data_IF_318468159256
#
_entry.id   IF_318468159256
#
_cell.length_a   1.000
_cell.length_b   1.000
_cell.length_c   1.000
_cell.angle_alpha   90.00
_cell.angle_beta   90.00
_cell.angle_gamma   90.00
#
_symmetry.space_group_name_H-M   'P 1'
#
loop_
_entity.id
_entity.type
_entity.pdbx_description
1 polymer ?
#
# COMPACT_ATOMS: atom_id res chain seq x y z
N UNK A 1 15.34 10.24 4.31
CA UNK A 1 13.49 9.07 4.65
C UNK A 1 13.12 9.55 3.08
N UNK A 2 12.46 8.74 2.41
CA UNK A 2 11.95 9.27 1.39
C UNK A 2 10.66 9.58 1.42
N UNK A 3 10.10 10.90 0.51
CA UNK A 3 8.90 11.40 0.78
C UNK A 3 7.98 10.98 0.58
N UNK A 4 6.63 11.66 1.68
CA UNK A 4 5.23 10.45 1.56
C UNK A 4 4.38 9.99 -0.03
N UNK A 5 4.74 11.08 -0.94
CA UNK A 5 4.13 10.56 -2.12
C UNK A 5 4.98 9.08 -3.25
N UNK A 6 6.48 9.51 -2.70
CA UNK A 6 7.38 8.04 -3.07
C UNK A 6 6.94 6.88 -2.69
N UNK A 7 6.67 7.06 -1.43
CA UNK A 7 6.07 5.82 -0.30
C UNK A 7 4.57 5.16 -1.56
N UNK A 8 4.06 6.26 -1.10
CA UNK A 8 2.43 6.07 -1.87
C UNK A 8 2.58 5.56 -3.16
N UNK A 9 3.26 6.09 -4.07
CA UNK A 9 3.62 5.65 -6.07
C UNK A 9 4.25 4.22 -5.52
N UNK A 10 5.08 4.24 -4.68
CA UNK A 10 5.48 2.66 -4.47
C UNK A 10 4.65 1.65 -4.11
N UNK A 11 3.98 2.00 -2.96
CA UNK A 11 2.82 1.04 -2.83
C UNK A 11 1.78 0.43 -3.73
N UNK A 12 1.34 1.44 -4.45
CA UNK A 12 0.08 1.11 -5.49
C UNK A 12 0.86 1.00 -6.84
N UNK A 13 1.84 1.38 -6.92
CA UNK A 13 2.95 0.24 -8.39
C UNK A 13 2.61 -1.01 -7.71
N UNK A 14 3.39 -1.32 -6.51
CA UNK A 14 3.67 -3.22 -6.05
C UNK A 14 2.50 -3.56 -6.14
N UNK A 15 0.71 -3.25 -5.45
CA UNK A 15 -0.08 -3.50 -5.45
C UNK A 15 -0.87 -4.01 -7.04
N UNK A 16 -0.68 -2.79 -7.94
CA UNK A 16 -1.12 -3.15 -9.30
C UNK A 16 -0.25 -4.05 -10.02
N UNK A 17 1.24 -3.72 -10.06
CA UNK A 17 2.20 -5.03 -10.27
C UNK A 17 1.53 -6.40 -10.13
N UNK A 18 1.36 -6.56 -8.49
CA UNK A 18 1.01 -7.71 -7.95
C UNK A 18 -0.28 -8.88 -7.92
N UNK A 19 -1.21 -7.79 -8.67
CA UNK A 19 -3.19 -8.14 -9.12
C UNK A 19 -3.82 -8.30 -7.51
N UNK A 20 -4.99 -8.08 -8.07
CA UNK A 20 -6.12 -7.84 -7.72
C UNK A 20 -6.29 -9.25 -6.50
N UNK A 21 -5.54 -10.28 -6.58
CA UNK A 21 -5.75 -11.18 -5.86
C UNK A 21 -4.93 -11.45 -5.01
N UNK A 22 -3.72 -10.74 -5.02
CA UNK A 22 -2.14 -10.38 -4.06
C UNK A 22 -2.04 -9.18 -3.71
N UNK A 23 -1.49 -9.36 -2.13
CA UNK A 23 -1.57 -8.25 -1.08
C UNK A 23 0.01 -7.99 -0.67
N UNK A 24 0.53 -7.19 -0.47
CA UNK A 24 1.95 -6.93 -0.43
C UNK A 24 2.20 -6.06 1.14
N UNK A 25 3.70 -6.70 1.73
CA UNK A 25 4.23 -6.42 3.23
C UNK A 25 4.70 -5.01 3.21
N UNK A 26 4.12 -4.48 4.21
CA UNK A 26 4.79 -2.73 4.43
C UNK A 26 6.34 -3.23 4.19
N UNK A 27 7.18 -4.37 4.79
CA UNK A 27 8.58 -4.29 4.59
C UNK A 27 9.39 -4.87 3.02
N UNK A 28 8.45 -4.85 2.51
CA UNK A 28 8.33 -5.31 1.30
C UNK A 28 8.65 -3.80 0.54
N UNK A 29 7.78 -2.54 0.97
CA UNK A 29 7.90 -1.66 0.18
C UNK A 29 9.05 -0.94 0.63
N UNK A 30 9.85 -1.12 1.71
CA UNK A 30 10.69 -0.22 2.98
C UNK A 30 11.70 -0.95 1.60
N UNK A 31 11.97 -1.99 1.67
CA UNK A 31 13.30 -2.90 1.12
C UNK A 31 13.04 -2.40 -0.38
N UNK A 32 12.26 -2.45 -1.30
CA UNK A 32 12.06 -1.81 -2.55
C UNK A 32 12.69 -0.04 -2.33
N UNK A 33 12.62 0.38 -1.60
CA UNK A 33 12.80 2.01 -1.73
C UNK A 33 14.26 2.25 -0.75
N UNK A 34 14.54 1.35 0.27
CA UNK A 34 15.67 1.73 1.28
C UNK A 34 16.62 0.46 1.26
N UNK A 35 16.54 -0.91 0.47
CA UNK A 35 17.57 -1.62 0.16
C UNK A 35 17.83 -2.98 1.35
N UNK A 36 18.20 -3.24 1.65
CA UNK A 36 18.96 -4.53 2.78
C UNK A 36 19.23 -3.57 4.50
N UNK A 37 19.08 -2.09 4.32
CA UNK A 37 19.46 -1.31 5.24
C UNK A 37 18.68 -1.62 6.71
N UNK A 38 19.00 -2.32 7.90
CA UNK A 38 17.89 -2.47 8.92
C UNK A 38 17.98 -1.51 9.56
N UNK A 39 18.47 -0.29 9.58
CA UNK A 39 17.89 1.28 10.12
C UNK A 39 16.95 1.78 9.53
N UNK A 40 17.06 1.94 8.23
CA UNK A 40 16.35 2.85 7.06
C UNK A 40 15.13 2.14 6.91
N UNK A 41 15.02 1.02 6.87
CA UNK A 41 13.19 0.70 6.75
C UNK A 41 12.70 0.84 8.03
N UNK A 42 13.45 0.01 9.21
CA UNK A 42 12.40 -0.10 9.87
C UNK A 42 12.13 1.90 10.67
N UNK A 43 13.17 2.68 10.47
CA UNK A 43 12.89 4.23 10.70
C UNK A 43 11.61 4.67 9.11
N UNK A 44 11.27 3.96 8.24
CA UNK A 44 10.70 3.82 6.84
C UNK A 44 9.36 3.24 7.57
N UNK A 45 8.56 2.40 8.32
CA UNK A 45 7.87 1.43 8.58
C UNK A 45 6.68 2.49 9.24
N UNK A 46 7.08 4.17 10.17
CA UNK A 46 5.97 4.66 11.00
C UNK A 46 5.76 5.13 9.22
N UNK A 47 6.01 5.77 8.64
CA UNK A 47 5.76 6.96 7.01
C UNK A 47 4.95 5.88 6.28
N UNK A 48 5.36 4.71 6.21
CA UNK A 48 4.71 3.64 5.57
C UNK A 48 3.31 3.33 5.79
N UNK A 49 3.47 3.34 7.17
CA UNK A 49 2.02 2.65 7.79
C UNK A 49 0.87 3.89 7.49
N UNK A 50 1.68 5.34 7.84
CA UNK A 50 0.92 6.03 7.98
C UNK A 50 0.35 6.94 6.29
N UNK A 51 1.19 6.39 5.35
CA UNK A 51 0.85 6.56 3.92
C UNK A 51 -0.19 5.20 3.58
N UNK A 52 -0.04 4.18 3.64
CA UNK A 52 -0.73 3.21 3.51
C UNK A 52 -2.18 3.31 4.31
N UNK A 53 -2.67 3.73 5.51
CA UNK A 53 -3.64 4.01 6.28
C UNK A 53 -4.50 5.29 5.75
N UNK A 54 -3.79 6.00 5.08
CA UNK A 54 -4.40 7.41 4.42
C UNK A 54 -4.95 6.43 3.12
N UNK A 55 -4.28 5.85 2.27
CA UNK A 55 -4.91 5.17 1.43
C UNK A 55 -5.70 4.47 1.34
N UNK A 56 -5.90 3.92 2.66
CA UNK A 56 -7.36 3.03 2.38
C UNK A 56 -8.51 3.38 3.01
N UNK A 57 -8.15 4.68 3.70
CA UNK A 57 -9.31 6.09 4.02
C UNK A 57 -9.62 6.42 2.88
N UNK A 58 -8.99 6.65 1.68
CA UNK A 58 -9.24 7.29 0.55
C UNK A 58 -10.09 5.84 -0.26
N UNK A 59 -9.84 4.58 0.02
CA UNK A 59 -10.94 3.36 -0.67
C UNK A 59 -9.84 3.40 -1.76
N UNK A 60 -8.67 3.68 -2.00
CA UNK A 60 -7.50 3.30 -2.86
C UNK A 60 -6.65 1.83 -2.82
N UNK A 61 -6.89 1.21 -1.45
CA UNK A 61 -5.94 -0.01 -0.93
C UNK A 61 -7.16 -0.10 0.34
N UNK A 62 -6.99 -1.40 0.51
CA UNK A 62 -7.49 -1.99 1.57
C UNK A 62 -6.46 -3.21 2.59
N UNK A 63 -6.46 -2.56 3.65
CA UNK A 63 -5.72 -3.36 4.47
C UNK A 63 -6.47 -5.02 5.42
N UNK A 64 -5.31 -5.63 4.78
CA UNK A 64 -6.48 -7.17 5.67
C UNK A 64 -5.16 -7.74 6.34
N UNK A 65 -5.93 -8.63 7.20
CA UNK A 65 -5.40 -9.52 8.06
C UNK A 65 -5.76 -10.90 8.42
N UNK A 66 -5.27 -11.92 8.32
CA UNK A 66 -5.91 -13.24 7.92
C UNK A 66 -7.34 -13.26 7.39
N UNK A 67 -7.26 -12.24 6.12
CA UNK A 67 -8.15 -12.86 5.10
C UNK A 67 -9.48 -11.98 5.81
N UNK A 68 -9.23 -10.94 6.59
CA UNK A 68 -10.03 -10.00 7.24
C UNK A 68 -10.13 -8.64 6.59
N UNK A 69 -10.71 -7.78 6.42
CA UNK A 69 -10.64 -5.91 6.28
C UNK A 69 -10.42 -5.86 7.52
N UNK A 70 -9.14 -5.09 7.84
CA UNK A 70 -8.90 -4.33 9.14
C UNK A 70 -8.89 -2.80 9.30
N UNK A 71 -9.55 -2.13 10.57
CA UNK A 71 -9.63 -0.96 10.26
C UNK A 71 -8.11 -0.22 10.24
N UNK A 72 -8.10 0.40 9.31
CA UNK A 72 -6.41 0.97 9.40
C UNK A 72 -5.94 1.74 10.39
N UNK A 73 -6.67 2.17 10.84
CA UNK A 73 -6.52 3.20 12.91
C UNK A 73 -6.25 2.40 13.36
N UNK A 74 -6.10 1.13 13.48
CA UNK A 74 -6.87 0.37 14.90
C UNK A 74 -5.56 -1.15 14.90
N UNK A 75 -5.15 -1.53 13.42
CA UNK A 75 -4.35 -2.77 13.40
C UNK A 75 -2.76 -2.37 14.00
N UNK A 76 -2.47 -3.65 14.62
CA UNK A 76 -1.53 -3.95 15.13
C UNK A 76 -0.65 -5.11 14.42
N UNK A 77 0.94 -5.10 14.49
CA UNK A 77 1.36 -6.18 14.13
C UNK A 77 1.30 -6.24 12.55
N UNK A 78 1.56 -7.77 12.01
CA UNK A 78 1.45 -8.12 10.39
C UNK A 78 0.29 -7.66 10.04
N UNK A 79 0.22 -6.84 8.95
CA UNK A 79 -0.61 -6.86 7.97
C UNK A 79 -0.25 -6.89 6.54
N UNK A 80 -1.44 -6.70 5.56
CA UNK A 80 -0.79 -6.55 4.24
C UNK A 80 -1.53 -5.77 3.52
N UNK A 81 -0.99 -5.06 2.90
CA UNK A 81 -2.24 -3.81 1.92
C UNK A 81 -2.40 -4.62 0.40
N UNK A 82 -3.61 -4.56 -0.14
CA UNK A 82 -4.16 -5.41 -1.08
C UNK A 82 -5.15 -4.12 -1.86
N UNK A 83 -5.05 -4.11 -3.24
CA UNK A 83 -6.00 -3.33 -4.15
C UNK A 83 -7.42 -3.26 -3.42
N UNK A 84 -8.40 -2.20 -3.59
CA UNK A 84 -9.40 -2.02 -2.90
C UNK A 84 -10.49 -3.00 -3.25
N UNK A 85 -11.25 -3.01 -2.64
CA UNK A 85 -12.28 -4.14 -2.83
C UNK A 85 -13.32 -4.09 -3.79
N UNK A 86 -13.25 -3.16 -4.69
CA UNK A 86 -13.53 -2.87 -5.70
C UNK A 86 -13.34 -3.51 -6.82
N UNK A 87 -11.78 -3.62 -7.22
CA UNK A 87 -11.22 -4.32 -8.36
C UNK A 87 -10.63 -5.32 -7.80
N UNK A 88 -11.02 -5.70 -6.33
CA UNK A 88 -10.97 -7.63 -6.43
C UNK A 88 -12.09 -9.05 -6.84
N UNK A 89 -13.33 -8.03 -7.55
CA UNK A 89 -14.60 -8.82 -7.89
C UNK A 89 -14.69 -8.66 -9.26
N UNK A 90 -14.13 -7.21 -9.71
CA UNK A 90 -14.92 -6.73 -11.45
C UNK A 90 -13.98 -6.50 -12.31
N UNK A 91 -13.70 -7.46 -12.94
CA UNK A 91 -12.77 -7.11 -14.09
C UNK A 91 -13.16 -5.72 -15.10
N UNK A 92 -12.28 -4.87 -15.51
CA UNK A 92 -12.52 -3.59 -16.06
C UNK A 92 -12.71 -2.49 -15.59
N UNK A 93 -11.68 -1.61 -14.92
CA UNK A 93 -12.19 -0.47 -15.40
C UNK A 93 -10.47 0.56 -15.64
N UNK A 94 -10.64 0.93 -16.74
CA UNK A 94 -9.35 2.05 -16.83
C UNK A 94 -9.83 3.25 -16.35
N UNK A 95 -9.16 3.87 -15.91
CA UNK A 95 -9.25 5.78 -15.96
C UNK A 95 -8.41 6.25 -14.80
N UNK A 96 -7.19 6.01 -14.62
CA UNK A 96 -7.10 8.01 -15.16
C UNK A 96 -5.93 8.17 -15.84
N UNK A 97 -5.96 9.26 -16.98
CA UNK A 97 -5.27 9.70 -17.82
C UNK A 97 -4.94 11.06 -16.97
N UNK A 98 -4.21 11.61 -17.09
CA UNK A 98 -3.49 12.95 -16.84
C UNK A 98 -3.91 13.60 -17.16
N UNK A 99 -4.90 14.63 -16.09
CA UNK A 99 -4.48 16.04 -16.27
C UNK A 99 -3.79 17.09 -15.28
N UNK A 100 -3.21 17.65 -15.63
CA UNK A 100 -2.78 19.00 -15.05
C UNK A 100 -1.83 20.72 -15.70
N UNK A 101 -2.36 20.94 -16.98
CA UNK A 101 -1.93 21.99 -17.51
C UNK A 101 -1.35 22.37 -18.26
#
# INVERSE_FOLDING_TARGET
MPPAERLEAEILAMVAARGADKTICPSEVARALLGADETRWRLAMKPIRRVAVRLAQEGRVVLRRKGRIVDPADFKGIYRIGPPADEAGAGKSASVRPDSR
#
